data_IF_193814320443
#
_entry.id   IF_193814320443
#
_cell.length_a   1.000
_cell.length_b   1.000
_cell.length_c   1.000
_cell.angle_alpha   90.00
_cell.angle_beta   90.00
_cell.angle_gamma   90.00
#
_symmetry.space_group_name_H-M   'P 1'
#
loop_
_entity.id
_entity.type
_entity.pdbx_description
1 polymer ?
#
# COMPACT_ATOMS: atom_id res chain seq x y z
N UNK A 1 -11.60 -14.38 9.43
CA UNK A 1 -11.16 -14.91 7.82
C UNK A 1 -10.91 -13.28 7.31
N UNK A 2 -10.12 -13.27 6.42
CA UNK A 2 -9.24 -12.54 5.89
C UNK A 2 -10.38 -10.95 5.46
N UNK A 3 -10.22 -9.79 5.41
CA UNK A 3 -10.88 -9.21 4.61
C UNK A 3 -11.01 -9.27 2.75
N UNK A 4 -12.23 -9.64 2.26
CA UNK A 4 -11.79 -9.94 0.74
C UNK A 4 -11.56 -8.43 0.76
N UNK A 5 -10.24 -7.99 0.49
CA UNK A 5 -10.26 -6.95 -0.25
C UNK A 5 -10.64 -8.01 -1.61
N UNK A 6 -11.81 -7.32 -2.54
CA UNK A 6 -12.40 -8.04 -3.17
C UNK A 6 -11.42 -9.33 -4.24
N UNK A 7 -12.25 -10.12 -4.94
CA UNK A 7 -11.84 -11.18 -5.79
C UNK A 7 -11.03 -10.40 -6.68
N UNK A 8 -9.61 -11.12 -7.35
CA UNK A 8 -8.48 -9.88 -7.99
C UNK A 8 -9.45 -9.38 -9.34
N UNK A 9 -9.24 -8.13 -9.82
CA UNK A 9 -10.14 -7.58 -10.84
C UNK A 9 -9.45 -8.02 -11.88
N UNK A 10 -10.44 -8.69 -12.95
CA UNK A 10 -9.81 -9.37 -14.16
C UNK A 10 -9.15 -8.47 -14.77
N UNK A 11 -8.12 -8.82 -15.05
CA UNK A 11 -7.14 -7.65 -15.61
C UNK A 11 -5.65 -8.13 -16.17
N UNK A 12 -4.47 -7.15 -17.08
CA UNK A 12 -3.63 -8.15 -17.59
C UNK A 12 -2.83 -8.51 -16.10
N UNK A 13 -2.02 -9.34 -16.32
CA UNK A 13 -0.70 -9.21 -15.41
C UNK A 13 0.17 -7.84 -15.08
N UNK A 14 -0.28 -7.53 -13.97
CA UNK A 14 0.52 -6.01 -13.07
C UNK A 14 1.78 -6.42 -12.64
N UNK A 15 2.52 -5.48 -13.27
CA UNK A 15 4.40 -5.26 -13.10
C UNK A 15 4.46 -3.95 -12.82
N UNK A 16 5.17 -3.86 -11.90
CA UNK A 16 6.01 -2.83 -10.57
C UNK A 16 6.71 -2.09 -11.68
N UNK A 17 6.65 -2.02 -12.60
CA UNK A 17 8.05 -1.50 -13.62
C UNK A 17 8.79 -0.76 -12.88
N UNK A 18 8.73 0.94 -12.99
CA UNK A 18 9.99 1.93 -12.51
C UNK A 18 9.75 1.99 -10.82
N UNK A 19 8.47 1.36 -10.68
CA UNK A 19 7.52 1.70 -9.38
C UNK A 19 9.00 1.50 -7.83
N UNK A 20 9.17 1.71 -7.17
CA UNK A 20 10.25 1.86 -6.07
C UNK A 20 9.60 2.43 -4.95
N UNK A 21 7.83 2.59 -4.39
CA UNK A 21 7.55 2.84 -3.26
C UNK A 21 7.90 1.72 -1.98
N UNK A 22 7.37 0.81 -2.21
CA UNK A 22 7.41 -0.80 -1.31
C UNK A 22 9.26 -0.14 -0.80
N UNK A 23 10.22 0.14 -1.59
CA UNK A 23 11.18 0.58 -0.97
C UNK A 23 11.53 1.48 -0.35
N UNK A 24 10.49 2.71 -0.03
CA UNK A 24 10.74 3.83 0.62
C UNK A 24 10.06 3.95 1.82
N UNK A 25 8.35 3.40 1.41
CA UNK A 25 7.14 3.90 2.63
C UNK A 25 7.41 2.84 3.93
N UNK A 26 7.69 1.50 3.73
CA UNK A 26 7.30 0.89 4.96
C UNK A 26 8.56 0.60 5.99
N UNK A 27 8.61 0.21 6.75
CA UNK A 27 9.71 0.18 7.88
C UNK A 27 10.13 -1.58 7.58
N UNK A 28 11.32 -2.00 7.56
CA UNK A 28 11.77 -3.05 7.15
C UNK A 28 13.11 -3.75 8.31
N UNK A 29 12.72 -3.83 9.21
CA UNK A 29 13.77 -4.53 10.05
C UNK A 29 14.70 -5.27 9.62
N UNK A 30 14.66 -6.48 9.09
CA UNK A 30 15.91 -7.02 8.51
C UNK A 30 16.50 -6.60 7.80
N UNK A 31 16.49 -4.94 7.04
CA UNK A 31 17.23 -4.43 5.91
C UNK A 31 17.64 -3.16 7.21
N UNK A 32 17.24 -2.94 8.07
CA UNK A 32 17.69 -1.86 9.05
C UNK A 32 17.52 -0.46 8.00
N UNK A 33 15.89 -0.47 8.02
CA UNK A 33 15.82 0.36 6.84
C UNK A 33 13.90 1.01 7.69
N UNK A 34 14.58 2.20 7.83
CA UNK A 34 13.33 2.97 9.00
C UNK A 34 12.26 3.01 7.69
N UNK A 35 11.05 3.44 7.84
CA UNK A 35 9.47 3.76 7.25
C UNK A 35 10.24 5.68 6.68
N UNK A 36 10.23 5.45 5.57
CA UNK A 36 9.93 6.54 5.04
C UNK A 36 11.31 7.15 4.09
N UNK A 37 11.92 6.19 4.38
CA UNK A 37 13.45 6.24 3.97
C UNK A 37 13.76 5.43 2.70
N UNK A 38 14.72 6.10 1.61
CA UNK A 38 14.74 5.13 0.89
C UNK A 38 15.59 3.83 1.21
N UNK A 39 15.80 2.54 0.79
CA UNK A 39 16.36 1.30 0.87
C UNK A 39 17.64 1.80 0.18
N UNK A 40 18.44 1.34 1.25
CA UNK A 40 19.84 0.89 0.81
C UNK A 40 20.04 0.62 -0.71
N UNK A 41 19.17 -0.43 -1.24
CA UNK A 41 19.62 -1.10 -2.17
C UNK A 41 18.35 -1.17 -3.30
N UNK A 42 17.68 0.01 -3.24
CA UNK A 42 16.91 0.70 -4.35
C UNK A 42 17.77 1.92 -4.63
N UNK A 43 17.60 1.89 -6.22
CA UNK A 43 17.94 3.18 -6.91
C UNK A 43 16.73 4.06 -6.98
N UNK A 44 16.45 4.91 -8.25
CA UNK A 44 15.46 5.14 -9.04
C UNK A 44 14.29 4.45 -9.80
N UNK A 45 14.77 3.46 -10.11
CA UNK A 45 13.95 2.41 -11.17
C UNK A 45 14.39 0.71 -10.60
N UNK A 46 14.73 0.67 -9.65
CA UNK A 46 14.45 -0.51 -8.89
C UNK A 46 15.61 -1.22 -7.74
N UNK A 47 15.27 -2.61 -7.15
CA UNK A 47 16.07 -3.03 -6.57
C UNK A 47 17.51 -3.61 -6.81
N UNK A 48 18.26 -2.90 -6.63
CA UNK A 48 19.92 -3.39 -7.14
C UNK A 48 20.18 -4.80 -6.62
N UNK A 49 19.59 -5.40 -5.98
CA UNK A 49 19.91 -6.83 -5.49
C UNK A 49 18.68 -7.95 -5.36
N UNK A 50 17.86 -7.36 -6.17
CA UNK A 50 16.52 -7.55 -6.87
C UNK A 50 16.81 -9.34 -6.89
N UNK A 51 17.50 -9.98 -7.34
CA UNK A 51 17.64 -11.56 -7.35
C UNK A 51 18.16 -12.00 -5.50
N UNK A 52 18.91 -11.16 -5.51
CA UNK A 52 19.21 -11.62 -3.49
C UNK A 52 18.16 -10.61 -2.52
N UNK A 53 17.14 -10.32 -3.19
CA UNK A 53 16.21 -9.11 -1.90
C UNK A 53 16.25 -10.65 -0.61
N UNK A 54 15.62 -9.85 0.63
CA UNK A 54 15.42 -10.81 1.80
C UNK A 54 13.28 -11.35 1.09
N UNK A 55 13.72 -11.82 1.89
CA UNK A 55 12.64 -13.05 2.06
C UNK A 55 11.02 -12.21 2.01
N UNK A 56 10.90 -11.18 2.82
CA UNK A 56 9.91 -10.13 3.00
C UNK A 56 9.71 -9.71 1.77
N UNK A 57 10.64 -8.91 1.47
CA UNK A 57 10.59 -8.40 0.46
C UNK A 57 10.30 -8.94 -1.26
N UNK A 58 10.43 -10.47 -0.94
CA UNK A 58 10.02 -11.72 -2.29
C UNK A 58 8.37 -11.81 -2.00
N UNK A 59 7.58 -11.75 -0.93
CA UNK A 59 6.55 -12.20 -0.31
C UNK A 59 5.31 -11.04 -0.41
N UNK A 60 6.43 -9.89 -0.49
CA UNK A 60 5.55 -8.95 -0.18
C UNK A 60 4.53 -8.72 -1.37
N UNK A 61 3.62 -8.47 -1.66
CA UNK A 61 2.51 -7.77 -2.99
C UNK A 61 1.59 -6.97 -2.24
N UNK A 62 1.79 -5.59 -3.09
CA UNK A 62 0.69 -4.39 -2.53
C UNK A 62 -0.67 -5.07 -3.10
N UNK A 63 -1.45 -4.53 -2.81
CA UNK A 63 -3.10 -5.06 -3.68
C UNK A 63 -3.87 -4.53 -4.66
N UNK A 64 -2.48 -3.41 -5.22
CA UNK A 64 -2.62 -2.84 -6.94
C UNK A 64 -1.84 -4.34 -7.04
N UNK A 65 -0.59 -4.67 -6.76
CA UNK A 65 -0.22 -5.85 -7.98
C UNK A 65 -0.66 -7.05 -7.95
N UNK A 66 -1.71 -7.23 -6.59
CA UNK A 66 -2.46 -8.61 -6.64
C UNK A 66 -3.57 -8.41 -7.47
N UNK A 67 -3.79 -7.24 -7.87
CA UNK A 67 -5.08 -7.09 -9.02
C UNK A 67 -6.53 -6.83 -7.51
N UNK A 68 -6.37 -6.28 -6.34
CA UNK A 68 -7.61 -5.95 -5.38
C UNK A 68 -8.12 -4.64 -5.72
N UNK A 69 -7.29 -3.82 -6.19
CA UNK A 69 -8.18 -2.12 -6.48
C UNK A 69 -7.24 -1.57 -7.64
N UNK A 70 -7.92 -0.66 -8.07
CA UNK A 70 -7.66 -0.49 -9.19
C UNK A 70 -6.77 0.51 -10.16
N UNK A 71 -6.61 0.82 -11.41
CA UNK A 71 -5.30 0.62 -11.78
C UNK A 71 -5.12 2.26 -11.16
N UNK A 72 -6.34 2.92 -11.11
CA UNK A 72 -5.55 4.25 -10.35
C UNK A 72 -4.38 4.60 -8.91
N UNK A 73 -4.97 3.11 -8.09
CA UNK A 73 -4.30 2.93 -7.04
C UNK A 73 -2.97 2.64 -7.35
N UNK A 74 -2.30 2.62 -8.66
CA UNK A 74 -0.85 2.15 -9.24
C UNK A 74 0.14 3.38 -7.95
N UNK A 75 0.80 2.60 -7.23
CA UNK A 75 1.81 3.56 -6.27
C UNK A 75 2.63 4.44 -7.16
N UNK A 76 3.01 4.84 -8.21
CA UNK A 76 4.26 5.85 -8.77
C UNK A 76 3.06 7.29 -8.79
N UNK A 77 1.28 6.33 -9.44
CA UNK A 77 0.57 7.61 -9.44
C UNK A 77 -0.37 8.03 -8.67
N UNK A 78 -0.36 7.54 -7.54
CA UNK A 78 -0.95 7.62 -6.27
C UNK A 78 -0.49 8.55 -5.40
N UNK A 79 0.89 8.11 -5.35
CA UNK A 79 1.93 8.50 -4.02
C UNK A 79 1.69 7.68 -3.10
N UNK A 80 0.77 6.67 -2.55
CA UNK A 80 0.24 5.56 -2.03
C UNK A 80 0.66 4.16 -2.25
N UNK A 81 0.73 3.44 -1.24
CA UNK A 81 1.05 2.03 -0.90
C UNK A 81 0.16 1.55 0.01
N UNK A 82 -0.41 0.68 -0.61
CA UNK A 82 -1.80 -0.13 -0.01
C UNK A 82 -1.72 -1.49 0.24
N UNK A 83 -1.68 -2.12 1.40
CA UNK A 83 -1.68 -3.70 1.27
C UNK A 83 -2.29 -4.20 2.87
N UNK A 84 -2.73 -5.12 2.71
CA UNK A 84 -3.32 -5.78 3.77
C UNK A 84 -2.85 -6.97 4.88
N UNK A 85 -3.73 -6.97 6.08
CA UNK A 85 -3.11 -7.33 6.87
C UNK A 85 -3.96 -8.50 7.64
N UNK A 86 -4.69 -9.38 7.39
CA UNK A 86 -5.89 -10.28 7.95
C UNK A 86 -6.88 -9.57 7.60
N UNK A 87 -7.69 -8.72 8.51
CA UNK A 87 -9.03 -7.57 8.76
C UNK A 87 -8.62 -6.49 8.64
N UNK A 88 -7.33 -5.89 8.19
CA UNK A 88 -7.01 -4.88 8.34
C UNK A 88 -6.54 -4.43 6.96
N UNK A 89 -6.45 -3.08 6.40
CA UNK A 89 -6.52 -2.22 5.44
C UNK A 89 -5.23 -0.97 5.36
N UNK A 90 -3.70 -1.29 5.55
CA UNK A 90 -2.69 -0.02 5.41
C UNK A 90 -2.29 0.57 4.46
N UNK A 91 -2.52 1.77 4.38
CA UNK A 91 -2.16 2.69 3.33
C UNK A 91 -1.05 3.99 3.93
N UNK A 92 -0.09 3.31 3.18
CA UNK A 92 1.32 4.48 3.39
C UNK A 92 1.00 6.01 2.27
N UNK A 93 1.37 6.51 2.57
CA UNK A 93 1.00 7.63 1.62
C UNK A 93 2.83 8.76 1.96
N UNK A 94 3.05 8.76 0.89
CA UNK A 94 4.45 9.19 0.60
C UNK A 94 4.11 10.65 1.58
N UNK A 95 5.28 10.97 2.22
CA UNK A 95 5.16 12.09 2.96
C UNK A 95 5.48 13.64 1.97
N UNK A 96 5.91 13.46 0.76
CA UNK A 96 5.91 14.60 0.06
C UNK A 96 4.41 15.10 -0.58
N UNK A 97 3.50 14.11 -0.43
CA UNK A 97 2.41 14.33 -1.00
C UNK A 97 1.07 13.85 0.11
N UNK A 98 1.44 14.84 1.37
CA UNK A 98 0.45 14.49 2.60
C UNK A 98 -0.96 14.19 2.17
N UNK A 99 -1.69 15.47 1.27
CA UNK A 99 -2.71 15.51 1.42
C UNK A 99 -3.33 14.39 0.06
N UNK A 100 -2.49 13.68 -1.12
CA UNK A 100 -2.57 13.15 -2.17
C UNK A 100 -4.49 12.16 -1.77
N UNK A 101 -4.40 11.47 -0.43
CA UNK A 101 -5.36 10.19 0.14
C UNK A 101 -6.43 11.13 0.11
N UNK A 102 -6.63 12.42 0.64
CA UNK A 102 -7.84 13.10 0.89
C UNK A 102 -8.72 13.07 -0.56
N UNK A 103 -7.89 13.23 -1.68
CA UNK A 103 -8.87 13.26 -2.81
C UNK A 103 -9.55 12.21 -3.41
N UNK A 104 -10.81 12.73 -4.15
CA UNK A 104 -11.69 11.45 -4.97
C UNK A 104 -10.65 10.96 -6.27
N UNK A 105 -10.43 9.66 -6.49
CA UNK A 105 -11.69 8.84 -6.29
C UNK A 105 -10.73 8.22 -4.83
N UNK A 106 -10.05 8.19 -3.79
CA UNK A 106 -8.65 7.49 -3.04
C UNK A 106 -9.92 7.71 -1.67
N UNK A 107 -10.25 8.55 -1.03
CA UNK A 107 -11.34 9.48 -0.05
C UNK A 107 -12.56 8.05 0.25
N UNK A 108 -12.97 8.64 -0.98
CA UNK A 108 -14.38 7.66 -1.35
C UNK A 108 -14.14 6.21 -1.02
N UNK A 109 -13.06 5.71 -1.85
CA UNK A 109 -12.84 4.51 -1.65
C UNK A 109 -12.18 3.80 -0.55
N UNK A 110 -11.62 4.52 0.63
CA UNK A 110 -11.10 4.09 1.56
C UNK A 110 -12.16 4.25 2.65
N UNK A 111 -13.18 5.04 2.41
CA UNK A 111 -14.09 4.93 3.33
C UNK A 111 -15.41 4.09 2.72
N UNK A 112 -15.24 3.02 1.87
CA UNK A 112 -15.99 1.83 1.35
C UNK A 112 -15.36 0.90 1.82
N UNK A 113 -14.24 0.68 1.96
CA UNK A 113 -13.20 0.02 3.06
C UNK A 113 -13.56 -0.29 4.25
N UNK A 114 -13.74 0.84 4.48
CA UNK A 114 -13.78 0.85 6.30
C UNK A 114 -14.72 0.53 6.33
N UNK A 115 -16.09 0.68 5.55
CA UNK A 115 -17.53 0.15 5.79
C UNK A 115 -17.47 -1.59 5.61
N UNK A 116 -17.22 -1.61 4.88
CA UNK A 116 -17.12 -3.52 4.16
C UNK A 116 -15.84 -4.53 5.39
N UNK A 117 -14.88 -3.43 5.98
CA UNK A 117 -13.76 -3.89 7.02
C UNK A 117 -14.74 -4.11 8.68
N UNK A 118 -15.77 -2.89 8.80
CA UNK A 118 -15.84 -3.02 10.06
C UNK A 118 -16.81 -4.05 10.44
N UNK A 119 -17.82 -4.43 9.78
CA UNK A 119 -18.51 -6.18 10.25
C UNK A 119 -17.39 -7.21 11.13
N UNK A 120 -16.25 -7.02 9.99
CA UNK A 120 -15.57 -7.87 10.59
C UNK A 120 -14.42 -7.89 11.58
N UNK A 121 -14.86 -6.54 12.57
CA UNK A 121 -13.55 -6.13 13.32
C UNK A 121 -12.40 -6.01 12.76
N UNK A 122 -12.41 -5.73 11.19
CA UNK A 122 -11.38 -4.65 10.52
C UNK A 122 -11.62 -3.63 10.21
N UNK A 123 -10.55 -2.44 9.70
CA UNK A 123 -10.67 -1.29 9.88
C UNK A 123 -9.76 -1.05 8.65
N UNK A 124 -9.62 0.66 8.32
CA UNK A 124 -8.43 0.86 7.38
C UNK A 124 -7.65 1.95 7.88
N UNK A 125 -6.52 1.98 7.78
CA UNK A 125 -5.55 3.39 8.44
C UNK A 125 -4.63 3.89 7.58
N UNK A 126 -4.50 5.23 7.75
CA UNK A 126 -3.83 5.81 6.76
C UNK A 126 -2.59 6.05 7.60
N UNK A 127 -1.29 6.21 7.41
CA UNK A 127 0.14 6.37 7.43
C UNK A 127 0.33 7.73 6.73
N UNK A 128 0.85 8.72 7.44
CA UNK A 128 1.52 9.84 6.45
C UNK A 128 2.91 10.21 7.60
N UNK A 129 3.92 9.97 6.86
CA UNK A 129 4.85 10.29 7.60
C UNK A 129 4.88 9.17 8.98
N UNK A 130 4.76 10.01 10.33
CA UNK A 130 4.28 9.62 11.61
C UNK A 130 3.09 9.72 12.10
N UNK A 131 2.10 10.65 10.94
CA UNK A 131 0.24 10.49 11.58
C UNK A 131 -0.19 9.83 10.95
N UNK A 132 -0.98 9.20 11.89
CA UNK A 132 -2.05 8.44 11.59
C UNK A 132 -3.15 7.99 11.51
N UNK A 133 -3.78 7.68 10.78
CA UNK A 133 -5.64 8.62 10.38
C UNK A 133 -6.40 7.28 10.46
N UNK A 134 -7.15 6.67 11.12
CA UNK A 134 -7.98 5.46 10.90
C UNK A 134 -9.60 6.45 10.16
N UNK A 135 -9.76 5.90 9.28
CA UNK A 135 -10.99 5.82 8.42
C UNK A 135 -12.51 5.21 8.98
N UNK A 136 -13.22 6.53 9.05
CA UNK A 136 -14.30 6.29 9.52
C UNK A 136 -15.20 5.63 8.54
N UNK A 137 -16.08 4.31 8.63
CA UNK A 137 -16.87 4.02 7.89
C UNK A 137 -18.03 4.81 7.17
N UNK A 138 -18.22 4.95 5.44
CA UNK A 138 -19.42 5.61 5.42
C UNK A 138 -20.82 5.21 6.52
N UNK A 139 -21.65 6.19 7.26
CA UNK A 139 -23.03 5.77 7.45
C UNK A 139 -23.45 5.44 6.22
#
# INVERSE_FOLDING_TARGET
MPIPVSQPIAGPARRCGTCTLCCRLPDIEELDKPANQPCRHCNQTGCRIYEARPQLCRDFLCLWMEGHIGPEWHPQDSHMMVYGQGAQVTVLVDPAFPDVWQRPPYSDQMRRWASQAEPKGGYVIVFIGDTVVKISPQM
#
